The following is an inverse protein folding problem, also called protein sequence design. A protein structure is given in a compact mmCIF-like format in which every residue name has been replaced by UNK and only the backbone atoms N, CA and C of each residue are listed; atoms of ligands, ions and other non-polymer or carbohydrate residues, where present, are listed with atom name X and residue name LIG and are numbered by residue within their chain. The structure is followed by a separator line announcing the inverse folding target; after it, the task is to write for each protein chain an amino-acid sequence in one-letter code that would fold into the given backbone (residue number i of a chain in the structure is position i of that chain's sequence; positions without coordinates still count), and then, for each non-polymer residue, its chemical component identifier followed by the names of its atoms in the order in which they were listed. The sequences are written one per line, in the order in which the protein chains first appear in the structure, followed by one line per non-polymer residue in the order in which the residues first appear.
data_IF_881887909170
#
_entry.id   IF_881887909170
#
_cell.length_a   1.000
_cell.length_b   1.000
_cell.length_c   1.000
_cell.angle_alpha   90.00
_cell.angle_beta   90.00
_cell.angle_gamma   90.00
#
_symmetry.space_group_name_H-M   'P 1'
#
loop_
_entity.id
_entity.type
_entity.pdbx_description
1 polymer ?
#
# COMPACT_ATOMS: atom_id res chain seq x y z
N UNK A 1 -51.61 -21.10 28.19
CA UNK A 1 -51.22 -19.72 26.95
C UNK A 1 -49.76 -20.14 26.58
N UNK A 2 -49.32 -21.00 25.71
CA UNK A 2 -48.49 -21.09 25.25
C UNK A 2 -47.77 -19.81 24.36
N UNK A 3 -46.75 -19.52 25.14
CA UNK A 3 -45.66 -18.54 24.30
C UNK A 3 -45.31 -18.91 22.61
N UNK A 4 -45.77 -18.27 21.81
CA UNK A 4 -46.00 -18.91 20.55
C UNK A 4 -44.75 -17.50 20.50
N UNK A 5 -43.45 -18.44 20.91
CA UNK A 5 -42.18 -17.70 19.86
C UNK A 5 -41.81 -16.92 18.27
N UNK A 6 -42.75 -15.78 18.22
CA UNK A 6 -41.98 -15.03 16.88
C UNK A 6 -40.89 -16.19 15.91
N UNK A 7 -41.36 -17.11 14.86
CA UNK A 7 -40.57 -17.99 13.94
C UNK A 7 -39.14 -16.58 13.45
N UNK A 8 -39.21 -15.83 13.43
CA UNK A 8 -37.75 -14.64 13.15
C UNK A 8 -37.10 -14.86 14.27
N UNK A 9 -37.54 -15.42 15.57
CA UNK A 9 -36.19 -15.38 16.41
C UNK A 9 -35.62 -17.17 16.60
N UNK A 10 -36.38 -17.85 15.73
CA UNK A 10 -35.59 -18.65 15.48
C UNK A 10 -34.77 -18.81 14.52
N UNK A 11 -34.67 -17.92 13.35
CA UNK A 11 -33.73 -18.06 12.32
C UNK A 11 -32.31 -17.35 12.81
N UNK A 12 -32.43 -16.83 14.23
CA UNK A 12 -31.18 -16.41 14.89
C UNK A 12 -30.48 -17.79 15.69
N UNK A 13 -30.97 -18.92 15.50
CA UNK A 13 -30.05 -19.69 16.47
C UNK A 13 -29.58 -20.69 15.69
N UNK A 14 -29.68 -20.64 13.95
CA UNK A 14 -29.02 -21.18 13.02
C UNK A 14 -27.17 -20.58 12.92
N UNK A 15 -26.83 -21.34 14.06
CA UNK A 15 -25.41 -20.73 13.96
C UNK A 15 -24.47 -21.31 13.06
N UNK A 16 -24.78 -22.70 12.34
CA UNK A 16 -24.18 -22.95 11.11
C UNK A 16 -24.22 -22.11 10.14
N UNK A 17 -24.82 -21.27 9.83
CA UNK A 17 -24.97 -20.42 8.33
C UNK A 17 -24.57 -19.04 8.84
N UNK A 18 -24.50 -18.79 10.54
CA UNK A 18 -23.83 -17.18 10.90
C UNK A 18 -22.03 -17.47 11.28
N UNK A 19 -22.31 -18.79 11.41
CA UNK A 19 -20.26 -18.69 11.05
C UNK A 19 -19.31 -19.17 9.62
N UNK A 20 -20.28 -19.33 8.42
CA UNK A 20 -19.87 -19.53 7.17
C UNK A 20 -19.49 -18.22 6.87
N UNK A 21 -21.41 -17.59 7.14
CA UNK A 21 -21.53 -15.75 6.54
C UNK A 21 -19.83 -14.85 7.43
N UNK A 22 -19.64 -15.67 8.66
CA UNK A 22 -18.75 -14.89 9.29
C UNK A 22 -17.75 -14.54 8.62
N UNK A 23 -16.51 -16.17 8.36
CA UNK A 23 -15.58 -16.39 8.01
C UNK A 23 -15.48 -15.93 6.48
N UNK A 24 -16.19 -15.88 5.71
CA UNK A 24 -16.81 -15.57 4.39
C UNK A 24 -16.20 -13.62 4.45
N UNK A 25 -17.34 -13.34 4.62
CA UNK A 25 -16.89 -12.07 5.68
C UNK A 25 -15.48 -11.40 6.11
N UNK A 26 -15.33 -12.05 7.14
CA UNK A 26 -14.12 -11.72 7.16
C UNK A 26 -12.40 -12.11 6.03
N UNK A 27 -12.73 -13.23 5.46
CA UNK A 27 -11.52 -13.53 4.41
C UNK A 27 -11.77 -12.71 3.46
N UNK A 28 -13.27 -11.70 2.99
CA UNK A 28 -13.52 -10.79 2.09
C UNK A 28 -12.91 -9.18 2.54
N UNK A 29 -13.17 -9.46 4.38
CA UNK A 29 -12.56 -8.07 4.62
C UNK A 29 -10.61 -7.84 4.64
N UNK A 30 -9.96 -9.42 4.94
CA UNK A 30 -8.77 -9.20 4.70
C UNK A 30 -7.95 -8.99 3.69
N UNK A 31 -9.25 -9.19 2.64
CA UNK A 31 -8.64 -9.55 1.44
C UNK A 31 -8.84 -8.18 0.53
N UNK A 32 -9.60 -6.87 1.02
CA UNK A 32 -9.84 -5.85 0.93
C UNK A 32 -8.96 -4.73 1.25
N UNK A 33 -8.61 -5.07 2.62
CA UNK A 33 -7.73 -4.46 3.70
C UNK A 33 -6.26 -4.53 2.28
N UNK A 34 -5.82 -5.80 2.61
CA UNK A 34 -4.19 -5.68 1.97
C UNK A 34 -4.61 -5.02 0.61
N UNK A 35 -5.46 -5.16 -0.06
CA UNK A 35 -5.75 -4.27 -1.37
C UNK A 35 -5.72 -3.10 -1.17
N UNK A 36 -6.03 -2.14 -0.25
CA UNK A 36 -5.71 -1.16 0.48
C UNK A 36 -4.32 -0.87 0.31
N UNK A 37 -4.37 -1.06 1.47
CA UNK A 37 -2.76 -1.06 1.77
C UNK A 37 -1.87 -1.16 0.73
N UNK A 38 -2.07 -2.09 -0.25
CA UNK A 38 -1.26 -2.25 -1.83
C UNK A 38 -0.98 -1.23 -2.17
N UNK A 39 -2.35 -0.55 -3.01
CA UNK A 39 -2.56 0.57 -3.51
C UNK A 39 -1.86 1.43 -2.62
N UNK A 40 -1.63 2.05 -1.72
CA UNK A 40 -1.73 3.72 -1.02
C UNK A 40 -0.05 3.25 -1.21
N UNK A 41 0.26 1.81 -0.94
CA UNK A 41 2.46 1.93 -0.85
C UNK A 41 2.75 1.36 -2.29
N UNK A 42 2.91 0.27 -2.37
CA UNK A 42 3.82 -0.42 -3.32
C UNK A 42 3.17 0.46 -4.88
N UNK A 43 1.89 0.06 -4.75
CA UNK A 43 1.47 0.58 -6.70
C UNK A 43 1.36 1.90 -6.48
N UNK A 44 1.14 3.20 -5.53
CA UNK A 44 1.51 4.42 -5.47
C UNK A 44 2.75 4.89 -5.96
N UNK A 45 3.78 4.62 -4.93
CA UNK A 45 5.58 4.41 -5.25
C UNK A 45 5.33 3.93 -6.61
N UNK A 46 5.02 2.75 -7.38
CA UNK A 46 5.56 2.11 -8.45
C UNK A 46 4.65 3.69 -9.36
N UNK A 47 3.97 4.19 -9.23
CA UNK A 47 3.68 4.87 -10.72
C UNK A 47 3.77 6.29 -10.06
N UNK A 48 4.03 6.40 -8.89
CA UNK A 48 5.13 8.09 -8.36
C UNK A 48 6.72 7.85 -8.92
N UNK A 49 7.12 7.11 -9.29
CA UNK A 49 8.34 7.11 -10.07
C UNK A 49 8.66 7.93 -11.42
N UNK A 50 7.34 7.69 -12.24
CA UNK A 50 6.98 8.63 -13.29
C UNK A 50 7.69 9.87 -12.98
N UNK A 51 7.28 10.19 -11.49
CA UNK A 51 8.02 12.07 -11.55
C UNK A 51 9.57 11.89 -12.29
N UNK A 52 10.47 11.02 -11.68
CA UNK A 52 11.98 11.26 -12.50
C UNK A 52 12.16 10.56 -13.63
N UNK A 53 11.31 10.53 -14.40
CA UNK A 53 11.23 10.39 -15.97
C UNK A 53 11.00 11.97 -16.53
N UNK A 54 10.08 12.71 -15.71
CA UNK A 54 9.63 13.94 -16.09
C UNK A 54 10.77 14.82 -16.00
N UNK A 55 11.87 14.39 -15.22
CA UNK A 55 12.93 15.44 -14.97
C UNK A 55 13.56 15.76 -16.58
N UNK A 56 14.08 14.27 -17.60
CA UNK A 56 14.50 14.84 -18.96
C UNK A 56 13.20 14.99 -19.77
N UNK A 57 13.06 16.01 -20.15
CA UNK A 57 12.12 16.63 -21.27
C UNK A 57 12.49 15.73 -22.69
N UNK A 58 13.49 15.43 -23.05
CA UNK A 58 13.62 14.07 -24.03
C UNK A 58 12.77 12.81 -23.63
N UNK A 59 13.25 12.62 -22.10
CA UNK A 59 12.80 10.87 -22.48
C UNK A 59 10.87 11.18 -22.13
N UNK A 60 10.24 12.07 -21.36
CA UNK A 60 9.24 12.06 -21.17
C UNK A 60 8.40 13.46 -20.87
N UNK A 61 7.70 13.99 -21.55
CA UNK A 61 6.85 15.46 -21.78
C UNK A 61 5.47 14.39 -21.59
N UNK A 62 4.25 15.46 -21.27
CA UNK A 62 2.88 15.83 -21.31
C UNK A 62 2.67 16.02 -22.24
N UNK A 63 3.25 17.14 -22.98
CA UNK A 63 2.68 17.27 -24.44
C UNK A 63 4.38 17.46 -25.72
N UNK A 64 4.43 17.06 -26.59
CA UNK A 64 5.35 16.94 -27.81
C UNK A 64 4.40 18.53 -28.85
N UNK A 65 5.37 19.24 -29.38
CA UNK A 65 5.14 19.71 -30.39
C UNK A 65 5.56 18.80 -31.91
N UNK A 66 4.92 18.76 -32.97
CA UNK A 66 5.63 18.20 -34.43
C UNK A 66 6.83 19.26 -34.55
N UNK A 67 7.67 18.03 -34.77
CA UNK A 67 9.12 18.73 -35.05
C UNK A 67 9.97 19.43 -33.95
N UNK A 68 9.57 19.23 -32.82
CA UNK A 68 10.71 19.79 -31.69
C UNK A 68 10.81 18.12 -30.86
N UNK A 69 12.37 18.18 -30.44
CA UNK A 69 12.65 16.66 -29.84
C UNK A 69 12.40 16.83 -28.70
N UNK A 70 12.15 17.90 -28.03
CA UNK A 70 11.86 17.51 -26.50
C UNK A 70 10.25 18.82 -25.64
N UNK A 71 10.32 17.81 -25.00
CA UNK A 71 8.79 18.86 -24.17
C UNK A 71 9.33 20.27 -24.29
N UNK A 72 8.06 21.49 -24.27
CA UNK A 72 8.53 23.20 -24.14
C UNK A 72 8.60 23.15 -22.37
N UNK A 73 9.72 24.27 -22.44
CA UNK A 73 10.27 24.58 -21.32
C UNK A 73 8.86 25.04 -20.32
N UNK A 74 8.07 25.43 -20.31
CA UNK A 74 6.83 25.98 -19.80
C UNK A 74 5.63 24.75 -19.43
N UNK A 75 5.69 23.76 -19.90
CA UNK A 75 5.10 22.48 -19.79
C UNK A 75 6.00 21.47 -18.80
N UNK A 76 7.08 21.37 -18.92
CA UNK A 76 8.04 20.70 -18.40
C UNK A 76 8.09 21.74 -16.86
N UNK A 77 8.35 23.38 -16.82
CA UNK A 77 8.02 23.36 -15.78
C UNK A 77 6.48 23.44 -14.48
N UNK A 78 5.57 23.31 -15.24
CA UNK A 78 3.93 22.85 -14.93
C UNK A 78 4.67 21.30 -14.21
N UNK A 79 5.27 20.32 -14.84
CA UNK A 79 4.67 19.22 -14.25
C UNK A 79 6.27 19.02 -12.92
N UNK A 80 7.40 19.62 -13.18
CA UNK A 80 8.34 20.16 -12.28
C UNK A 80 7.83 20.50 -10.69
N UNK A 81 6.66 21.53 -11.14
CA UNK A 81 6.04 22.21 -9.63
C UNK A 81 4.77 20.84 -9.13
N UNK A 82 4.40 20.29 -10.07
CA UNK A 82 3.52 18.92 -9.79
C UNK A 82 4.16 18.07 -8.62
N UNK A 83 5.23 17.65 -9.71
CA UNK A 83 6.42 16.79 -9.05
C UNK A 83 6.79 16.96 -7.60
N UNK A 84 7.33 18.34 -7.68
CA UNK A 84 7.91 18.65 -6.28
C UNK A 84 6.96 18.76 -5.66
N UNK A 85 5.57 19.45 -5.58
CA UNK A 85 4.18 19.15 -4.37
C UNK A 85 4.23 17.67 -4.31
N UNK A 86 3.95 16.67 -5.27
CA UNK A 86 3.39 15.09 -5.37
C UNK A 86 4.45 14.33 -4.83
N UNK A 87 6.07 14.97 -4.22
CA UNK A 87 6.89 13.95 -3.90
C UNK A 87 7.40 14.23 -2.37
N UNK A 88 6.49 14.74 -1.82
CA UNK A 88 7.06 14.70 -0.35
C UNK A 88 7.19 13.55 0.36
N UNK A 89 8.67 13.46 1.20
CA UNK A 89 8.59 12.64 1.64
C UNK A 89 8.01 11.81 2.54
N UNK A 90 7.49 10.24 2.82
CA UNK A 90 6.56 9.77 3.49
C UNK A 90 7.71 8.86 4.49
N UNK A 91 7.31 8.84 5.36
CA UNK A 91 7.60 7.70 6.65
C UNK A 91 8.12 6.09 5.80
N UNK A 92 8.72 5.36 6.20
CA UNK A 92 8.98 3.87 5.03
C UNK A 92 7.94 3.32 5.69
N UNK A 93 7.04 2.53 4.91
CA UNK A 93 6.45 1.30 5.37
C UNK A 93 6.80 0.20 6.23
N UNK A 94 8.31 0.13 5.69
CA UNK A 94 8.94 -0.85 7.01
C UNK A 94 9.41 -0.24 8.39
N UNK A 95 9.26 1.04 8.88
CA UNK A 95 9.40 1.87 9.91
C UNK A 95 8.65 0.98 11.35
N UNK A 96 9.35 1.49 12.54
CA UNK A 96 8.72 1.06 13.68
C UNK A 96 7.10 1.51 14.32
N UNK A 97 6.43 1.05 13.78
CA UNK A 97 5.21 1.63 14.29
C UNK A 97 4.60 1.44 15.79
N UNK A 98 5.20 0.24 16.37
CA UNK A 98 5.07 -0.15 17.48
C UNK A 98 3.93 0.81 18.43
N UNK A 99 4.92 1.98 18.81
CA UNK A 99 4.59 2.96 19.11
C UNK A 99 2.85 3.53 19.43
N UNK A 100 1.96 3.18 18.27
CA UNK A 100 0.69 3.24 17.34
C UNK A 100 -0.30 1.96 18.41
N UNK A 101 0.51 0.79 18.84
CA UNK A 101 -0.25 -0.30 19.83
C UNK A 101 -0.27 0.53 21.14
N UNK A 102 0.26 0.92 21.63
CA UNK A 102 0.52 1.42 23.13
C UNK A 102 -0.99 2.08 23.53
N UNK A 103 -1.27 1.20 24.81
CA UNK A 103 -2.80 1.48 25.43
C UNK A 103 -4.02 1.14 24.84
N UNK A 104 -3.54 -0.39 24.22
CA UNK A 104 -4.41 -1.33 23.63
C UNK A 104 -4.82 -2.03 24.98
N UNK A 105 -5.20 -3.00 25.19
CA UNK A 105 -5.36 -4.10 25.90
C UNK A 105 -3.99 -4.74 26.51
N UNK A 106 -3.41 -5.14 27.90
CA UNK A 106 -2.07 -5.61 27.13
C UNK A 106 -2.09 -7.00 26.63
N UNK A 107 -3.03 -8.01 26.26
CA UNK A 107 -2.94 -9.02 25.50
C UNK A 107 -3.30 -8.50 24.03
N UNK A 108 -3.73 -7.67 23.52
CA UNK A 108 -3.62 -6.78 21.74
C UNK A 108 -2.75 -6.08 21.85
N UNK A 109 -2.10 -5.52 22.71
CA UNK A 109 -0.82 -4.42 22.98
C UNK A 109 0.35 -5.74 21.89
N UNK A 110 0.23 -6.68 23.12
CA UNK A 110 1.26 -7.65 22.56
C UNK A 110 1.34 -8.15 21.20
N UNK A 111 0.07 -8.54 20.66
CA UNK A 111 -0.18 -9.39 19.82
C UNK A 111 0.05 -8.51 18.82
N UNK A 112 -0.59 -7.89 18.72
CA UNK A 112 -0.40 -6.35 17.38
C UNK A 112 1.50 -6.10 17.00
N UNK A 113 1.84 -6.07 17.95
CA UNK A 113 3.28 -5.87 17.88
C UNK A 113 4.06 -6.66 17.67
N UNK A 114 3.20 -8.41 17.85
CA UNK A 114 4.02 -9.64 17.40
C UNK A 114 4.08 -9.58 15.57
N UNK A 115 2.95 -9.21 15.72
CA UNK A 115 2.15 -9.07 13.86
C UNK A 115 2.96 -7.98 13.29
N UNK A 116 3.11 -7.11 13.52
CA UNK A 116 3.84 -5.87 13.02
C UNK A 116 5.40 -6.23 12.91
N UNK A 117 5.78 -6.67 13.73
CA UNK A 117 7.58 -7.40 13.81
C UNK A 117 7.39 -8.48 12.81
N UNK A 118 6.28 -9.49 12.62
CA UNK A 118 6.66 -10.48 11.37
C UNK A 118 6.18 -10.02 10.44
N UNK A 119 5.16 -8.97 9.85
CA UNK A 119 5.51 -8.28 9.20
C UNK A 119 6.50 -7.36 8.40
N UNK A 120 7.23 -6.71 9.68
CA UNK A 120 8.87 -6.05 8.97
C UNK A 120 9.56 -7.25 8.42
N UNK A 121 10.02 -8.63 9.35
CA UNK A 121 10.25 -9.21 9.09
C UNK A 121 10.12 -10.28 7.34
N UNK A 122 9.18 -9.88 7.01
CA UNK A 122 8.57 -10.56 5.73
C UNK A 122 8.89 -9.44 4.45
N UNK A 123 8.97 -8.19 4.68
CA UNK A 123 9.40 -6.72 3.98
C UNK A 123 11.05 -7.22 4.07
N UNK A 124 11.58 -7.35 5.03
CA UNK A 124 13.41 -7.44 4.87
C UNK A 124 13.48 -8.90 4.19
N UNK A 125 12.65 -9.81 4.08
CA UNK A 125 12.88 -10.94 3.26
C UNK A 125 12.60 -10.80 1.67
N UNK A 126 11.62 -9.64 1.14
CA UNK A 126 11.30 -9.26 0.25
C UNK A 126 12.38 -8.35 -0.35
N UNK A 127 13.28 -7.55 0.52
CA UNK A 127 14.05 -6.54 0.00
C UNK A 127 15.32 -7.03 -0.48
N UNK A 128 15.78 -8.30 0.51
CA UNK A 128 16.98 -9.24 -0.13
C UNK A 128 16.46 -9.69 -1.33
N UNK A 129 15.57 -10.37 -1.74
CA UNK A 129 15.26 -10.68 -2.68
C UNK A 129 15.10 -9.81 -3.87
N UNK A 130 14.83 -8.86 -3.66
CA UNK A 130 14.81 -7.51 -5.13
C UNK A 130 16.41 -7.13 -4.95
N UNK A 131 17.25 -7.05 -4.23
CA UNK A 131 18.33 -6.92 -3.84
C UNK A 131 19.19 -7.93 -5.04
N UNK A 132 19.08 -9.31 -4.40
CA UNK A 132 19.41 -10.69 -5.36
C UNK A 132 19.27 -10.42 -6.49
N UNK A 133 18.39 -10.25 -6.89
CA UNK A 133 17.71 -9.91 -8.44
C UNK A 133 18.12 -9.12 -9.05
N UNK A 134 18.61 -7.63 -8.36
CA UNK A 134 18.65 -6.24 -8.96
C UNK A 134 20.96 -6.34 -9.40
N UNK A 135 21.20 -7.24 -8.85
CA UNK A 135 22.64 -7.98 -8.89
C UNK A 135 22.75 -8.54 -10.32
N UNK A 136 21.79 -8.85 -11.04
CA UNK A 136 22.33 -9.10 -12.11
C UNK A 136 21.75 -8.94 -13.17
N UNK A 137 21.37 -7.41 -12.86
CA UNK A 137 20.14 -6.81 -14.33
C UNK A 137 21.03 -5.69 -14.84
N UNK A 138 20.97 -5.35 -15.69
CA UNK A 138 21.79 -4.35 -16.15
C UNK A 138 21.11 -2.71 -15.88
N UNK A 139 19.36 -2.84 -15.98
CA UNK A 139 18.57 -2.02 -15.35
C UNK A 139 17.50 -2.45 -13.72
N UNK A 140 18.34 -1.79 -12.99
CA UNK A 140 17.43 -2.45 -11.24
C UNK A 140 16.35 -1.72 -11.76
N UNK A 141 15.34 -2.97 -11.43
CA UNK A 141 14.19 -2.29 -10.53
C UNK A 141 14.25 -2.40 -8.98
N UNK A 142 13.89 -0.79 -8.51
CA UNK A 142 13.73 -0.98 -7.43
C UNK A 142 12.06 -0.27 -6.92
N UNK A 143 11.54 -0.14 -7.64
CA UNK A 143 9.86 0.43 -7.72
C UNK A 143 9.19 0.00 -6.27
N UNK A 144 9.01 -1.44 -6.48
CA UNK A 144 8.31 -2.27 -5.21
C UNK A 144 9.66 -2.53 -4.04
N UNK A 145 10.59 -2.05 -3.79
CA UNK A 145 11.79 -2.37 -2.84
C UNK A 145 11.09 -1.37 -1.87
N UNK A 146 10.91 -2.10 -0.46
CA UNK A 146 10.43 -2.05 0.83
C UNK A 146 11.61 -0.97 1.59
N UNK A 147 12.82 -0.12 0.56
CA UNK A 147 13.65 0.75 0.96
C UNK A 147 13.05 2.30 0.37
N UNK A 148 12.15 1.98 -0.38
CA UNK A 148 11.72 3.12 -1.15
C UNK A 148 10.00 3.42 -0.94
N UNK A 149 9.40 1.94 -0.14
CA UNK A 149 7.81 2.35 -0.71
C UNK A 149 7.54 2.95 0.78
N UNK A 150 6.65 3.76 0.62
CA UNK A 150 6.39 4.32 1.92
C UNK A 150 4.86 4.15 1.94
N UNK A 151 4.70 4.54 3.62
CA UNK A 151 3.16 3.90 4.19
C UNK A 151 2.37 4.43 3.96
N UNK A 152 2.09 5.69 3.24
CA UNK A 152 0.62 6.16 2.62
C UNK A 152 0.95 7.07 1.30
N UNK A 153 -0.33 7.61 0.76
CA UNK A 153 -0.16 8.59 -0.16
C UNK A 153 -0.83 9.85 0.38
N UNK A 154 0.48 10.53 0.59
CA UNK A 154 -0.38 12.03 1.42
C UNK A 154 0.70 13.12 0.73
N UNK A 155 -0.15 14.03 0.39
CA UNK A 155 0.47 15.59 0.70
C UNK A 155 -0.08 16.12 1.99
#
# INVERSE_FOLDING_TARGET
AEYHLDERLKQFKDFSSNVNCTDTFLKVLKHRMAVYIFIVTGYHRHVGFVGDYYADPGLASMSWKSGEPYGRPRQHMIMSVVNVFTSMQQPLLKEDYTHLFRGLAPDQEEHMTKVWKAFQADLQKVEEEIDRRNKEREIMNINMSPKVIESTVSK
#
